data_IF_474819784198
#
_entry.id   IF_474819784198
#
_cell.length_a   1.000
_cell.length_b   1.000
_cell.length_c   1.000
_cell.angle_alpha   90.00
_cell.angle_beta   90.00
_cell.angle_gamma   90.00
#
_symmetry.space_group_name_H-M   'P 1'
#
loop_
_entity.id
_entity.type
_entity.pdbx_description
1 polymer ?
#
# COMPACT_ATOMS: atom_id res chain seq x y z
N UNK A 1 24.07 4.67 -1.21
CA UNK A 1 23.56 3.74 -0.63
C UNK A 1 22.88 3.03 -1.57
N UNK A 2 21.73 3.24 -2.18
CA UNK A 2 21.16 2.14 -3.06
C UNK A 2 22.16 2.09 -4.37
N UNK A 3 23.06 3.04 -5.16
CA UNK A 3 23.58 3.57 -5.85
C UNK A 3 25.13 2.73 -5.80
N UNK A 4 25.67 2.46 -4.23
CA UNK A 4 26.70 1.38 -4.40
C UNK A 4 26.81 0.24 -4.62
N UNK A 5 27.33 0.15 -6.28
CA UNK A 5 27.67 -1.48 -6.82
C UNK A 5 28.78 -2.07 -6.18
N UNK A 6 29.85 -1.83 -5.05
CA UNK A 6 30.65 -2.79 -4.54
C UNK A 6 30.77 -3.25 -3.34
N UNK A 7 29.83 -2.87 -2.09
CA UNK A 7 30.21 -3.32 -1.01
C UNK A 7 29.18 -3.75 -0.72
N UNK A 8 27.88 -3.92 -1.10
CA UNK A 8 26.57 -4.14 -0.14
C UNK A 8 25.81 -5.61 -0.05
N UNK A 9 25.92 -6.43 0.41
CA UNK A 9 24.94 -7.85 0.08
C UNK A 9 23.86 -7.80 -0.26
N UNK A 10 23.20 -8.44 -1.36
CA UNK A 10 21.88 -8.15 -1.64
C UNK A 10 20.91 -8.35 -0.55
N UNK A 11 20.51 -9.07 -0.17
CA UNK A 11 20.10 -9.00 1.28
C UNK A 11 19.90 -7.52 1.86
N UNK A 12 21.04 -7.53 2.09
CA UNK A 12 21.09 -5.75 2.78
C UNK A 12 20.22 -4.84 2.10
N UNK A 13 20.49 -5.06 0.90
CA UNK A 13 20.04 -4.03 -0.29
C UNK A 13 18.48 -4.17 -0.52
N UNK A 14 17.79 -5.25 -0.25
CA UNK A 14 16.40 -6.05 0.26
C UNK A 14 15.54 -5.13 0.93
N UNK A 15 16.10 -5.50 2.37
CA UNK A 15 15.80 -4.60 3.87
C UNK A 15 15.68 -3.50 3.37
N UNK A 16 16.73 -2.53 3.10
CA UNK A 16 17.13 -1.14 2.39
C UNK A 16 15.45 -0.21 2.07
N UNK A 17 15.43 -1.40 0.43
CA UNK A 17 14.57 -0.75 -0.27
C UNK A 17 13.05 -1.41 0.40
N UNK A 18 12.83 -2.11 1.57
CA UNK A 18 11.45 -2.39 1.90
C UNK A 18 11.37 -1.61 2.80
N UNK A 19 12.52 -1.06 3.98
CA UNK A 19 11.86 0.15 4.42
C UNK A 19 12.13 1.34 4.06
N UNK A 20 12.59 1.51 3.00
CA UNK A 20 12.70 2.93 2.22
C UNK A 20 10.88 2.77 1.64
N UNK A 21 10.46 1.82 0.87
CA UNK A 21 8.75 1.47 0.29
C UNK A 21 7.98 1.50 1.43
N UNK A 22 7.98 0.82 3.04
CA UNK A 22 7.00 0.74 4.16
C UNK A 22 6.99 2.33 4.77
N UNK A 23 8.30 2.67 4.21
CA UNK A 23 8.00 4.75 5.20
C UNK A 23 7.54 5.35 4.34
N UNK A 24 7.01 4.94 3.14
CA UNK A 24 6.37 6.01 2.32
C UNK A 24 6.97 6.79 1.97
N UNK A 25 8.48 6.89 1.15
CA UNK A 25 9.38 7.64 1.06
C UNK A 25 9.97 7.08 -0.60
N UNK A 26 9.59 5.96 -1.11
CA UNK A 26 9.86 5.13 -2.01
C UNK A 26 9.87 6.15 -3.74
N UNK A 27 8.96 7.17 -3.64
CA UNK A 27 9.12 8.07 -4.90
C UNK A 27 9.82 8.57 -5.00
N UNK A 28 10.73 8.87 -3.78
CA UNK A 28 11.80 10.05 -4.51
C UNK A 28 13.36 9.11 -5.28
N UNK A 29 13.27 7.74 -4.90
CA UNK A 29 14.33 6.98 -5.10
C UNK A 29 13.87 5.57 -6.53
N UNK A 30 12.72 5.75 -7.50
CA UNK A 30 11.78 4.73 -8.22
C UNK A 30 13.02 4.65 -8.66
N UNK A 31 14.42 4.88 -9.66
CA UNK A 31 14.85 5.23 -10.45
C UNK A 31 15.77 4.24 -9.67
N UNK A 32 16.27 4.64 -8.87
CA UNK A 32 17.65 3.66 -7.60
C UNK A 32 16.85 2.23 -7.62
N UNK A 33 15.90 2.41 -7.26
CA UNK A 33 15.10 0.96 -6.28
C UNK A 33 15.03 0.06 -7.93
N UNK A 34 14.10 0.61 -9.18
CA UNK A 34 13.95 -0.35 -10.32
C UNK A 34 15.60 -0.60 -10.49
N UNK A 35 16.44 0.05 -10.61
CA UNK A 35 18.06 -0.72 -10.99
C UNK A 35 18.43 -1.50 -10.09
N UNK A 36 18.20 -1.34 -8.82
CA UNK A 36 18.38 -2.21 -7.63
C UNK A 36 18.11 -3.43 -7.73
N UNK A 37 16.79 -3.91 -7.93
CA UNK A 37 16.05 -5.10 -7.98
C UNK A 37 16.29 -5.37 -9.31
N UNK A 38 16.48 -4.93 -10.88
CA UNK A 38 16.70 -5.41 -11.65
C UNK A 38 18.05 -6.32 -11.38
N UNK A 39 19.25 -5.33 -11.22
CA UNK A 39 20.28 -5.94 -10.75
C UNK A 39 20.53 -7.19 -9.46
N UNK A 40 19.66 -7.00 -8.97
CA UNK A 40 19.71 -8.06 -7.68
C UNK A 40 19.15 -9.46 -8.70
N UNK A 41 18.07 -9.25 -9.14
CA UNK A 41 17.32 -9.81 -10.44
C UNK A 41 18.06 -10.79 -11.27
N UNK A 42 19.33 -9.97 -12.17
CA UNK A 42 19.68 -10.73 -13.17
C UNK A 42 21.26 -11.30 -12.62
N UNK A 43 21.70 -10.79 -11.03
CA UNK A 43 23.04 -11.00 -10.94
C UNK A 43 23.35 -12.93 -10.42
N UNK A 44 22.00 -13.27 -10.32
CA UNK A 44 22.35 -14.48 -10.76
C UNK A 44 22.17 -14.91 -9.10
N UNK A 45 21.99 -14.80 -7.82
CA UNK A 45 22.39 -14.69 -6.91
C UNK A 45 21.80 -16.21 -6.46
N UNK A 46 22.66 -17.06 -5.89
CA UNK A 46 22.35 -18.11 -5.61
C UNK A 46 20.97 -18.70 -4.49
N UNK A 47 19.83 -18.53 -4.79
CA UNK A 47 19.26 -18.17 -3.85
C UNK A 47 18.71 -19.31 -2.88
N UNK A 48 19.42 -20.85 -3.51
CA UNK A 48 19.37 -21.51 -2.68
C UNK A 48 19.74 -21.06 -1.04
N UNK A 49 20.49 -20.45 -0.69
CA UNK A 49 21.17 -19.86 0.48
C UNK A 49 20.00 -19.06 1.10
N UNK A 50 19.04 -18.29 0.48
CA UNK A 50 17.84 -17.36 1.54
C UNK A 50 17.25 -17.81 2.20
N UNK A 51 16.93 -17.65 3.42
CA UNK A 51 15.93 -18.15 4.41
C UNK A 51 14.77 -17.76 3.87
N UNK A 52 13.65 -18.35 4.72
CA UNK A 52 12.23 -17.96 3.78
C UNK A 52 12.17 -16.44 4.06
N UNK A 53 12.34 -15.88 5.31
CA UNK A 53 11.91 -14.19 5.42
C UNK A 53 12.79 -13.45 4.09
N UNK A 54 14.45 -13.76 3.76
CA UNK A 54 15.06 -12.95 2.55
C UNK A 54 13.98 -13.27 1.38
N UNK A 55 13.44 -14.85 1.26
CA UNK A 55 13.27 -15.15 -0.34
C UNK A 55 11.93 -14.44 -0.61
N UNK A 56 11.37 -14.37 0.75
CA UNK A 56 9.52 -13.99 0.70
C UNK A 56 10.01 -12.14 0.40
N UNK A 57 10.94 -11.57 0.95
CA UNK A 57 11.29 -10.16 0.90
C UNK A 57 11.21 -9.67 -0.68
N UNK A 58 12.55 -10.74 -0.79
CA UNK A 58 12.92 -10.64 -2.66
C UNK A 58 11.90 -10.88 -3.54
N UNK A 59 11.40 -12.08 -3.41
CA UNK A 59 9.89 -12.05 -4.57
C UNK A 59 8.99 -10.90 -4.21
N UNK A 60 8.64 -10.81 -2.88
CA UNK A 60 7.48 -9.38 -2.86
C UNK A 60 7.93 -8.33 -3.71
N UNK A 61 9.08 -7.75 -3.25
CA UNK A 61 9.95 -6.43 -3.64
C UNK A 61 9.47 -6.42 -5.37
N UNK A 62 10.32 -7.86 -6.04
CA UNK A 62 10.37 -7.96 -7.31
C UNK A 62 9.40 -7.85 -7.89
N UNK A 63 8.27 -8.32 -7.82
CA UNK A 63 6.48 -8.17 -8.43
C UNK A 63 5.82 -7.37 -7.90
N UNK A 64 6.32 -6.38 -7.01
CA UNK A 64 5.84 -4.94 -6.81
C UNK A 64 6.18 -3.74 -7.77
N UNK A 65 7.51 -4.60 -8.81
CA UNK A 65 7.57 -3.02 -8.98
C UNK A 65 7.56 -4.40 -10.88
N UNK A 66 7.03 -5.19 -10.30
CA UNK A 66 6.23 -5.48 -12.20
C UNK A 66 7.34 -6.54 -12.41
N UNK A 67 8.32 -6.73 -12.08
CA UNK A 67 9.25 -8.48 -12.68
C UNK A 67 8.61 -9.20 -12.31
N UNK A 68 8.78 -10.28 -12.95
CA UNK A 68 7.72 -11.48 -13.05
C UNK A 68 8.78 -12.55 -12.63
N UNK A 69 8.28 -13.36 -11.10
CA UNK A 69 9.59 -14.20 -10.53
C UNK A 69 8.55 -15.26 -10.30
N UNK A 70 8.70 -16.47 -10.34
CA UNK A 70 8.20 -17.57 -10.29
C UNK A 70 7.92 -17.60 -9.05
N UNK A 71 7.02 -18.50 -8.64
CA UNK A 71 6.36 -19.06 -7.52
C UNK A 71 7.39 -19.79 -6.67
N UNK A 72 7.51 -20.78 -8.35
CA UNK A 72 8.21 -22.19 -7.54
C UNK A 72 9.60 -21.91 -6.75
N UNK A 73 10.07 -20.84 -5.97
CA UNK A 73 11.23 -20.47 -5.59
C UNK A 73 10.67 -20.50 -4.02
N UNK A 74 9.61 -20.90 -3.70
CA UNK A 74 9.06 -21.43 -2.54
C UNK A 74 8.91 -22.73 -2.08
N UNK A 75 9.25 -23.95 -3.79
CA UNK A 75 9.14 -25.51 -3.33
C UNK A 75 10.50 -25.71 -2.32
N UNK A 76 11.39 -25.13 -2.49
CA UNK A 76 12.37 -25.06 -1.20
C UNK A 76 12.08 -25.70 0.00
N UNK A 77 10.63 -25.02 0.18
CA UNK A 77 10.19 -25.04 1.70
C UNK A 77 9.06 -25.89 1.70
N UNK A 78 8.69 -26.55 0.52
CA UNK A 78 7.58 -27.19 0.95
C UNK A 78 8.48 -28.84 0.77
N UNK A 79 7.71 -29.90 1.92
CA UNK A 79 8.24 -31.39 2.40
C UNK A 79 7.91 -32.25 1.48
N UNK A 80 8.41 -33.56 1.25
CA UNK A 80 7.78 -34.61 0.64
C UNK A 80 6.29 -34.67 0.65
N UNK A 81 5.57 -34.20 1.41
CA UNK A 81 4.16 -34.52 1.16
C UNK A 81 3.42 -32.88 0.97
N UNK A 82 4.54 -32.06 0.05
CA UNK A 82 3.90 -31.71 -0.73
C UNK A 82 3.09 -30.20 0.44
N UNK A 83 3.50 -30.08 1.48
CA UNK A 83 3.59 -29.20 2.77
C UNK A 83 4.57 -28.07 3.07
N UNK A 84 4.07 -26.92 3.50
CA UNK A 84 5.11 -26.33 3.76
C UNK A 84 5.56 -26.55 4.94
N UNK A 85 7.22 -26.86 5.32
CA UNK A 85 7.78 -27.68 6.88
C UNK A 85 7.36 -27.19 7.54
N UNK A 86 7.29 -27.71 8.76
CA UNK A 86 6.35 -27.80 9.85
C UNK A 86 7.52 -26.35 10.96
N UNK A 87 9.03 -26.64 10.42
CA UNK A 87 10.15 -25.96 11.13
C UNK A 87 10.08 -24.76 10.89
N UNK A 88 9.63 -24.19 9.93
CA UNK A 88 9.16 -22.80 9.21
C UNK A 88 8.02 -22.29 10.31
N UNK A 89 7.50 -22.50 11.32
CA UNK A 89 6.84 -22.26 12.37
C UNK A 89 7.79 -21.63 13.35
N UNK A 90 8.92 -21.84 13.44
CA UNK A 90 10.00 -21.51 14.60
C UNK A 90 10.56 -20.09 13.96
N UNK A 91 10.24 -19.54 12.90
CA UNK A 91 10.94 -18.55 12.05
C UNK A 91 9.80 -17.31 11.46
N UNK A 92 9.38 -16.93 12.97
CA UNK A 92 8.27 -15.80 13.00
C UNK A 92 8.35 -15.15 12.01
N UNK A 93 9.33 -13.45 12.36
CA UNK A 93 9.96 -13.07 11.17
C UNK A 93 9.39 -13.51 9.19
N UNK A 94 10.12 -14.68 9.22
CA UNK A 94 9.72 -15.42 7.72
C UNK A 94 8.27 -15.71 7.36
N UNK A 95 7.82 -16.10 8.28
CA UNK A 95 6.42 -16.71 8.00
C UNK A 95 5.58 -14.86 8.20
N UNK A 96 5.70 -14.54 8.42
CA UNK A 96 4.69 -13.01 8.21
C UNK A 96 5.54 -12.60 7.04
N UNK A 97 6.51 -12.46 6.51
CA UNK A 97 6.88 -12.00 5.37
C UNK A 97 6.37 -13.00 4.18
N UNK A 98 6.66 -14.16 4.24
CA UNK A 98 5.80 -15.41 3.81
C UNK A 98 4.22 -14.92 3.12
N UNK A 99 3.82 -14.42 3.91
CA UNK A 99 2.18 -14.07 4.46
C UNK A 99 1.80 -12.72 3.49
N UNK A 100 3.23 -11.75 3.50
CA UNK A 100 2.64 -10.55 3.02
C UNK A 100 3.07 -10.77 1.17
N UNK A 101 3.89 -11.60 0.83
CA UNK A 101 4.48 -12.33 -0.14
C UNK A 101 3.66 -12.43 -1.15
N UNK A 102 2.56 -13.97 -0.47
CA UNK A 102 1.33 -14.17 -0.94
C UNK A 102 0.73 -13.82 -1.42
N UNK A 103 0.30 -12.46 -0.84
CA UNK A 103 -0.43 -11.96 -1.62
C UNK A 103 -0.31 -11.33 -2.75
N UNK A 104 0.71 -10.99 -3.40
CA UNK A 104 0.75 -10.90 -4.82
C UNK A 104 0.83 -12.28 -5.81
N UNK A 105 0.46 -13.92 -5.00
CA UNK A 105 -0.43 -14.28 -6.45
C UNK A 105 -1.03 -14.18 -7.24
N UNK A 106 -0.62 -15.08 -8.35
CA UNK A 106 -1.11 -15.04 -9.59
C UNK A 106 -2.14 -15.96 -9.77
N UNK A 107 -3.41 -16.11 -10.91
CA UNK A 107 -3.92 -16.97 -11.06
C UNK A 107 -3.25 -18.43 -11.66
N UNK A 108 -3.70 -19.35 -11.11
CA UNK A 108 -2.58 -20.26 -10.95
C UNK A 108 -1.54 -21.01 -10.02
N UNK A 109 -1.40 -20.50 -9.15
CA UNK A 109 -0.39 -20.09 -8.02
C UNK A 109 -0.57 -20.88 -6.78
N UNK A 110 -1.05 -22.19 -6.70
CA UNK A 110 -1.41 -22.62 -5.71
C UNK A 110 -0.52 -22.86 -4.34
N UNK A 111 0.82 -22.75 -4.93
CA UNK A 111 1.97 -22.77 -3.96
C UNK A 111 1.37 -21.60 -2.77
N UNK A 112 1.00 -20.56 -3.16
CA UNK A 112 0.72 -19.19 -2.44
C UNK A 112 -0.61 -19.16 -2.01
N UNK A 113 -1.85 -19.65 -2.37
CA UNK A 113 -2.45 -20.27 -1.93
C UNK A 113 -2.92 -20.95 -0.46
N UNK A 114 -2.21 -22.08 -0.73
CA UNK A 114 -1.43 -22.71 -0.02
C UNK A 114 -0.60 -22.05 1.43
N UNK A 115 0.19 -21.06 0.90
CA UNK A 115 1.05 -20.23 1.86
C UNK A 115 0.38 -19.19 2.84
N UNK A 116 -0.64 -18.89 2.09
CA UNK A 116 -1.91 -18.04 2.47
C UNK A 116 -2.45 -18.83 3.54
N UNK A 117 -2.99 -19.84 3.31
CA UNK A 117 -3.64 -20.66 4.48
C UNK A 117 -2.96 -20.89 5.51
N UNK A 118 -1.75 -21.48 5.21
CA UNK A 118 -0.59 -21.72 6.51
C UNK A 118 -0.19 -20.90 7.22
N UNK A 119 0.04 -19.58 6.49
CA UNK A 119 0.20 -18.70 7.67
C UNK A 119 -0.10 -17.84 8.52
N UNK A 120 -1.72 -17.73 7.99
CA UNK A 120 -2.54 -17.25 8.58
C UNK A 120 -3.00 -18.75 9.77
N UNK A 121 -2.75 -19.80 9.48
CA UNK A 121 -3.55 -20.75 10.72
C UNK A 121 -2.47 -20.74 11.75
N UNK A 122 -0.77 -20.66 11.89
CA UNK A 122 0.19 -20.37 12.62
C UNK A 122 0.39 -19.00 13.57
N UNK A 123 0.54 -18.07 12.27
CA UNK A 123 0.81 -16.45 12.94
C UNK A 123 -0.43 -16.02 13.98
N UNK A 124 -1.67 -16.30 14.00
CA UNK A 124 -2.61 -15.80 15.30
C UNK A 124 -1.78 -16.70 16.37
N UNK A 125 -1.61 -18.18 16.30
CA UNK A 125 -1.16 -18.62 17.46
C UNK A 125 0.36 -18.21 18.37
N UNK A 126 0.93 -18.15 17.00
CA UNK A 126 2.12 -17.27 17.38
C UNK A 126 2.05 -16.35 17.80
N UNK A 127 1.52 -15.15 17.41
CA UNK A 127 1.05 -13.84 18.11
C UNK A 127 1.72 -13.86 19.72
N UNK A 128 1.17 -14.99 20.47
CA UNK A 128 1.29 -14.92 21.99
C UNK A 128 2.17 -15.07 22.35
N UNK A 129 3.50 -15.88 21.52
CA UNK A 129 4.73 -16.35 22.34
C UNK A 129 6.03 -15.02 21.76
N UNK A 130 5.61 -14.20 20.97
CA UNK A 130 6.16 -13.19 20.30
C UNK A 130 6.75 -11.89 21.38
N UNK A 131 7.96 -11.04 20.58
CA UNK A 131 7.64 -9.87 21.41
C UNK A 131 6.11 -8.90 20.98
N UNK A 132 6.12 -7.84 22.20
CA UNK A 132 5.01 -7.05 21.62
C UNK A 132 5.11 -6.28 20.58
N UNK A 133 6.11 -5.79 20.33
CA UNK A 133 6.14 -5.58 19.04
C UNK A 133 5.69 -6.18 17.47
N UNK A 134 6.40 -7.17 17.87
CA UNK A 134 6.17 -8.30 16.39
C UNK A 134 4.72 -8.78 17.06
N UNK A 135 3.99 -8.72 17.82
CA UNK A 135 2.78 -9.25 17.91
C UNK A 135 2.17 -8.01 17.20
N UNK A 136 2.19 -6.96 17.78
CA UNK A 136 1.54 -5.38 17.05
C UNK A 136 1.61 -5.86 15.09
N UNK A 137 2.78 -6.48 14.81
CA UNK A 137 3.27 -6.58 13.45
C UNK A 137 2.20 -7.31 12.80
N UNK A 138 2.03 -8.71 13.39
CA UNK A 138 1.25 -9.78 13.31
C UNK A 138 -0.04 -9.26 12.86
N UNK A 139 -0.96 -8.89 14.22
CA UNK A 139 -1.94 -8.44 14.01
C UNK A 139 -2.56 -7.26 13.25
N UNK A 140 -1.70 -6.64 13.01
CA UNK A 140 -1.53 -5.44 11.61
C UNK A 140 -2.03 -5.81 10.42
N UNK A 141 -1.14 -7.17 10.08
CA UNK A 141 -0.95 -7.59 8.61
C UNK A 141 -2.11 -8.80 8.62
N UNK A 142 -2.56 -9.23 9.53
CA UNK A 142 -4.05 -10.36 9.49
C UNK A 142 -4.70 -9.35 9.08
N UNK A 143 -5.19 -8.00 9.64
CA UNK A 143 -6.31 -7.52 9.30
C UNK A 143 -6.13 -7.07 8.05
N UNK A 144 -4.91 -6.85 7.46
CA UNK A 144 -5.08 -5.96 6.11
C UNK A 144 -3.38 -6.26 5.59
N UNK A 145 -3.27 -6.90 4.77
CA UNK A 145 -1.66 -7.27 4.18
C UNK A 145 -1.22 -6.20 3.52
N UNK A 146 -0.20 -5.65 3.54
CA UNK A 146 1.02 -4.46 2.75
C UNK A 146 0.23 -4.44 1.47
N UNK A 147 -0.16 -5.55 0.27
CA UNK A 147 -0.42 -4.98 -1.06
C UNK A 147 -1.68 -4.87 -0.73
N UNK A 148 -2.95 -4.55 -0.23
CA UNK A 148 -3.85 -4.13 -0.09
C UNK A 148 -4.45 -2.64 0.95
N UNK A 149 -3.38 -2.75 1.36
CA UNK A 149 -3.27 -1.23 2.48
C UNK A 149 -2.83 -0.36 1.38
N UNK A 150 -3.71 0.95 1.90
CA UNK A 150 -3.41 2.09 1.48
C UNK A 150 -1.07 2.80 1.50
N UNK A 151 -0.74 3.07 0.78
CA UNK A 151 0.71 3.39 0.74
C UNK A 151 0.45 4.13 2.02
N UNK A 152 -0.13 5.33 2.41
CA UNK A 152 0.21 6.51 3.16
C UNK A 152 -0.36 6.07 4.37
N UNK A 153 -0.96 4.92 4.89
CA UNK A 153 -2.05 4.55 6.07
C UNK A 153 -0.57 3.41 6.65
N UNK A 154 0.04 2.86 5.70
CA UNK A 154 1.12 1.87 6.46
C UNK A 154 2.13 2.81 6.34
N UNK A 155 2.62 3.61 5.61
CA UNK A 155 3.40 4.06 6.00
C UNK A 155 3.72 5.42 7.66
N UNK A 156 2.20 5.82 7.95
CA UNK A 156 1.77 6.29 8.99
C UNK A 156 1.91 5.24 10.33
N UNK A 157 1.78 3.92 9.97
CA UNK A 157 1.94 3.19 11.02
C UNK A 157 3.52 2.33 11.04
N UNK A 158 3.84 2.07 9.94
CA UNK A 158 5.67 1.64 9.94
C UNK A 158 6.98 2.95 10.47
N UNK A 159 6.51 3.83 10.24
CA UNK A 159 7.23 5.52 11.37
C UNK A 159 6.71 5.20 12.53
N UNK A 160 5.82 4.87 13.27
CA UNK A 160 5.37 4.54 14.55
C UNK A 160 6.40 3.14 14.73
N UNK A 161 6.47 2.31 14.40
CA UNK A 161 6.48 1.11 14.56
C UNK A 161 7.97 1.30 14.33
N UNK A 162 8.83 1.45 13.12
CA UNK A 162 10.47 1.65 13.13
C UNK A 162 11.38 2.90 13.80
N UNK A 163 10.40 3.42 14.84
CA UNK A 163 10.87 4.54 16.27
C UNK A 163 10.84 3.74 17.17
N UNK A 164 10.35 3.22 17.18
CA UNK A 164 10.43 2.00 18.17
C UNK A 164 11.63 0.97 18.74
N UNK A 165 11.35 0.12 17.35
CA UNK A 165 12.79 -0.73 17.26
C UNK A 165 14.19 -0.36 17.42
N UNK A 166 14.86 -0.49 18.37
CA UNK A 166 15.90 0.59 18.94
C UNK A 166 17.05 -0.14 17.80
N UNK A 167 17.43 -1.13 17.44
CA UNK A 167 18.12 -1.67 16.35
C UNK A 167 17.80 -0.76 14.99
N UNK A 168 16.66 -0.08 14.71
CA UNK A 168 16.33 -0.16 12.91
C UNK A 168 16.62 1.50 13.41
N UNK A 169 16.00 2.20 14.61
CA UNK A 169 16.18 3.72 14.74
C UNK A 169 17.55 4.11 14.77
N UNK A 170 18.54 3.39 15.76
CA UNK A 170 19.71 3.70 15.63
C UNK A 170 20.78 3.72 14.49
N UNK A 171 20.29 2.33 14.02
CA UNK A 171 21.21 1.79 12.15
C UNK A 171 21.38 3.17 11.14
N UNK A 172 19.87 3.54 10.63
CA UNK A 172 19.11 4.46 10.13
C UNK A 172 18.05 5.76 10.48
N UNK A 173 18.99 6.51 11.59
CA UNK A 173 19.01 7.80 12.15
C UNK A 173 17.75 8.45 11.09
N UNK A 174 19.18 8.77 9.52
CA UNK A 174 18.42 9.26 8.77
C UNK A 174 17.15 8.96 7.68
N UNK A 175 17.39 8.15 7.35
CA UNK A 175 15.89 7.31 7.02
C UNK A 175 14.53 7.85 7.58
N UNK A 176 14.88 7.62 8.72
CA UNK A 176 13.49 7.50 9.61
C UNK A 176 13.30 9.32 10.22
N UNK A 177 14.27 10.43 10.13
CA UNK A 177 14.30 10.94 10.30
C UNK A 177 13.48 11.92 9.05
N UNK A 178 14.82 11.54 7.53
CA UNK A 178 14.23 11.93 6.54
C UNK A 178 12.34 11.61 5.55
N UNK A 179 11.62 10.09 6.54
CA UNK A 179 10.75 9.63 6.63
C UNK A 179 9.50 10.65 7.08
N UNK A 180 9.88 10.75 8.65
CA UNK A 180 9.30 11.63 9.06
C UNK A 180 8.93 13.65 8.51
N UNK A 181 9.96 13.73 8.42
CA UNK A 181 10.24 15.08 7.32
C UNK A 181 8.77 15.03 6.05
N UNK A 182 9.45 14.12 5.63
CA UNK A 182 8.62 14.40 4.52
C UNK A 182 7.45 13.51 4.68
N UNK A 183 6.79 12.93 5.50
CA UNK A 183 5.40 12.87 5.72
C UNK A 183 4.84 13.85 6.78
N UNK A 184 4.90 15.19 7.16
CA UNK A 184 4.55 16.29 7.85
C UNK A 184 4.84 16.74 6.61
N UNK A 185 5.36 17.26 5.91
CA UNK A 185 6.11 17.65 4.63
C UNK A 185 4.23 17.74 3.60
N UNK A 186 4.29 16.31 3.38
CA UNK A 186 3.41 15.65 2.39
C UNK A 186 1.75 16.37 3.17
N UNK A 187 1.37 15.98 4.40
CA UNK A 187 0.80 16.04 5.46
C UNK A 187 0.09 17.86 5.50
N UNK A 188 0.90 18.50 5.07
CA UNK A 188 0.66 20.03 5.14
C UNK A 188 0.25 20.72 4.16
N UNK A 189 0.87 20.07 2.69
CA UNK A 189 0.28 19.99 1.28
C UNK A 189 -0.78 19.62 1.43
N UNK A 190 -1.47 18.67 1.57
CA UNK A 190 -2.76 17.75 1.50
C UNK A 190 -3.46 18.96 2.77
N UNK A 191 -3.45 19.00 3.88
CA UNK A 191 -4.27 19.76 4.55
C UNK A 191 -4.62 21.46 3.49
N UNK A 192 -3.50 21.75 2.65
CA UNK A 192 -3.63 23.24 1.65
C UNK A 192 -4.76 22.67 0.73
N UNK A 193 -4.77 21.42 0.14
CA UNK A 193 -5.12 20.96 -0.93
C UNK A 193 -7.05 21.26 -0.21
N UNK A 194 -7.32 20.53 0.82
CA UNK A 194 -8.45 20.71 1.35
C UNK A 194 -9.14 21.59 1.75
N UNK A 195 -7.96 22.79 2.07
CA UNK A 195 -9.05 24.04 2.40
C UNK A 195 -9.20 24.84 1.18
N UNK A 196 -8.38 24.27 0.24
CA UNK A 196 -8.92 25.21 -0.85
C UNK A 196 -10.08 24.61 -1.26
N UNK A 197 -10.45 23.19 -1.78
CA UNK A 197 -11.26 22.20 -2.10
C UNK A 197 -12.82 22.69 -1.37
N UNK A 198 -12.42 22.89 0.24
CA UNK A 198 -13.59 23.08 1.04
C UNK A 198 -13.83 24.48 0.89
N UNK A 199 -13.32 25.31 1.08
CA UNK A 199 -13.57 26.62 0.28
C UNK A 199 -14.54 26.75 -1.51
N UNK A 200 -14.36 26.31 -2.01
CA UNK A 200 -14.92 26.07 -3.80
C UNK A 200 -16.09 25.30 -3.05
N UNK A 201 -16.15 24.09 -2.37
CA UNK A 201 -17.54 23.57 -2.06
C UNK A 201 -18.20 24.73 -0.99
N UNK A 202 -18.20 24.80 -0.37
CA UNK A 202 -18.87 26.36 0.14
C UNK A 202 -19.37 27.24 -0.42
N UNK A 203 -18.19 27.86 -1.87
CA UNK A 203 -18.85 28.94 -2.56
C UNK A 203 -20.25 28.37 -4.04
N UNK A 204 -20.50 26.79 -3.84
CA UNK A 204 -21.14 26.43 -3.97
C UNK A 204 -22.80 25.96 -3.62
N UNK A 205 -22.70 26.35 -2.63
CA UNK A 205 -23.95 26.46 -1.61
C UNK A 205 -24.45 25.22 -1.74
N UNK A 206 -24.17 23.89 -1.88
CA UNK A 206 -25.00 22.68 -1.81
C UNK A 206 -25.99 22.42 -1.30
N UNK A 207 -25.59 23.07 0.64
CA UNK A 207 -26.64 22.60 1.32
C UNK A 207 -27.79 23.20 1.56
N UNK A 208 -27.67 24.52 0.68
CA UNK A 208 -28.47 25.38 0.39
C UNK A 208 -29.76 24.88 -0.47
N UNK A 209 -29.26 24.72 -1.36
CA UNK A 209 -29.68 24.39 -3.04
C UNK A 209 -30.09 22.91 -3.35
N UNK A 210 -29.65 22.27 -2.52
CA UNK A 210 -29.61 20.48 -2.92
C UNK A 210 -29.73 19.99 -1.47
N UNK A 211 -30.45 20.45 -0.95
CA UNK A 211 -30.33 19.87 1.07
C UNK A 211 -30.86 18.53 1.10
N UNK A 212 -30.93 17.84 0.22
CA UNK A 212 -31.14 16.09 0.20
C UNK A 212 -29.80 15.57 0.25
N UNK A 213 -28.97 16.18 -0.65
CA UNK A 213 -27.46 15.64 -0.84
C UNK A 213 -26.89 15.59 0.31
N UNK A 214 -25.60 14.61 0.67
CA UNK A 214 -24.94 13.96 1.20
C UNK A 214 -23.53 15.15 1.18
N UNK A 215 -22.87 15.92 2.31
CA UNK A 215 -21.81 15.94 2.48
C UNK A 215 -20.45 14.79 2.27
N UNK A 216 -19.94 14.70 1.34
CA UNK A 216 -18.58 14.04 1.11
C UNK A 216 -17.39 13.98 0.97
N UNK A 217 -17.20 15.45 1.00
CA UNK A 217 -16.03 16.03 0.23
C UNK A 217 -14.58 15.68 1.17
N UNK A 218 -14.95 15.50 2.85
CA UNK A 218 -13.50 14.79 3.20
C UNK A 218 -13.25 13.71 2.64
N UNK A 219 -14.41 12.31 2.41
CA UNK A 219 -13.89 11.19 2.22
C UNK A 219 -14.03 10.77 1.06
N UNK A 220 -14.26 11.98 0.02
CA UNK A 220 -14.13 11.69 -1.39
C UNK A 220 -12.40 12.12 -1.78
N UNK A 221 -11.69 13.46 -0.93
CA UNK A 221 -10.54 13.43 -0.72
C UNK A 221 -9.49 12.88 -0.47
N UNK A 222 -9.77 11.70 0.94
CA UNK A 222 -9.39 10.69 1.31
C UNK A 222 -9.36 9.30 0.25
N UNK A 223 -10.27 9.24 0.03
CA UNK A 223 -9.91 8.06 -1.40
C UNK A 223 -8.98 8.92 -2.58
N UNK A 224 -8.91 10.23 -2.81
CA UNK A 224 -8.35 10.12 -3.79
C UNK A 224 -6.65 10.53 -3.51
N UNK A 225 -6.07 10.50 -2.40
CA UNK A 225 -5.33 10.36 -1.28
C UNK A 225 -4.87 8.66 -1.47
N UNK A 226 -5.93 8.26 -1.64
CA UNK A 226 -5.55 6.76 -1.37
C UNK A 226 -4.98 6.45 -3.08
N UNK A 227 -5.45 6.76 -4.05
CA UNK A 227 -5.17 6.84 -5.75
C UNK A 227 -3.90 7.28 -5.83
N UNK A 228 -3.37 8.41 -5.25
CA UNK A 228 -2.29 8.55 -5.54
C UNK A 228 -1.56 9.88 -4.29
N UNK A 229 -0.80 10.10 -3.31
CA UNK A 229 -0.92 10.05 -2.39
C UNK A 229 0.49 11.49 -2.69
N UNK A 230 2.08 11.37 -3.15
CA UNK A 230 2.84 11.86 -3.71
C UNK A 230 2.66 13.53 -3.68
N UNK A 231 3.45 14.31 -3.91
CA UNK A 231 3.31 16.03 -4.28
C UNK A 231 3.12 15.89 -5.67
N UNK A 232 3.67 15.45 -6.29
CA UNK A 232 3.40 15.72 -8.26
C UNK A 232 2.12 15.77 -8.07
N UNK A 233 1.38 15.29 -7.88
CA UNK A 233 -0.12 14.46 -8.03
C UNK A 233 -1.26 15.75 -7.44
N UNK A 234 -0.66 16.77 -6.72
CA UNK A 234 -1.87 17.58 -6.19
C UNK A 234 -2.28 18.05 -6.89
N UNK A 235 -2.51 18.84 -8.24
CA UNK A 235 -3.73 19.22 -9.10
C UNK A 235 -4.47 18.16 -9.48
N UNK A 236 -4.07 16.64 -9.05
CA UNK A 236 -4.70 15.37 -9.83
C UNK A 236 -5.78 15.40 -8.61
N UNK A 237 -5.31 15.70 -7.43
CA UNK A 237 -5.88 15.17 -6.13
C UNK A 237 -7.43 16.06 -6.40
N UNK A 238 -7.11 17.38 -6.58
CA UNK A 238 -7.54 18.34 -6.46
C UNK A 238 -9.06 18.45 -7.34
N UNK A 239 -8.32 18.10 -8.58
CA UNK A 239 -9.67 17.91 -9.97
C UNK A 239 -10.32 16.63 -9.32
N UNK A 240 -9.98 15.33 -8.89
CA UNK A 240 -10.41 14.02 -8.99
C UNK A 240 -11.51 14.07 -7.89
N UNK A 241 -11.31 15.17 -6.66
CA UNK A 241 -12.16 15.04 -5.56
C UNK A 241 -13.32 16.07 -6.04
N UNK A 242 -13.13 17.36 -6.85
CA UNK A 242 -14.28 17.75 -6.87
C UNK A 242 -14.90 16.93 -7.83
N UNK A 243 -14.74 16.68 -8.94
CA UNK A 243 -15.31 15.38 -9.84
C UNK A 243 -16.39 14.20 -9.02
N UNK A 244 -15.43 13.87 -8.27
CA UNK A 244 -16.03 12.66 -6.85
C UNK A 244 -16.88 13.19 -6.33
N UNK A 245 -17.01 14.49 -5.90
CA UNK A 245 -18.25 15.47 -5.16
C UNK A 245 -19.15 15.45 -6.01
N UNK A 246 -18.81 15.98 -6.83
CA UNK A 246 -19.93 16.21 -7.55
C UNK A 246 -20.53 15.06 -8.59
N UNK A 247 -19.99 14.16 -8.63
CA UNK A 247 -20.41 12.72 -8.59
C UNK A 247 -21.35 11.84 -7.59
N UNK A 248 -20.95 12.24 -6.37
CA UNK A 248 -21.30 12.22 -4.99
C UNK A 248 -22.87 12.77 -5.18
N UNK A 249 -23.40 13.96 -5.70
CA UNK A 249 -24.31 14.59 -5.60
C UNK A 249 -25.61 14.04 -6.58
N UNK A 250 -25.01 13.55 -7.90
CA UNK A 250 -25.99 13.28 -9.07
C UNK A 250 -26.43 11.41 -8.32
N UNK A 251 -25.19 10.47 -8.00
CA UNK A 251 -25.57 9.28 -7.40
C UNK A 251 -26.88 9.56 -5.97
N UNK A 252 -26.69 10.65 -5.17
CA UNK A 252 -27.69 10.88 -4.16
C UNK A 252 -29.30 11.61 -5.09
N UNK A 253 -28.87 11.92 -6.34
CA UNK A 253 -30.26 12.47 -6.91
C UNK A 253 -30.77 11.32 -7.45
N UNK A 254 -30.32 10.48 -8.55
CA UNK A 254 -30.34 9.08 -8.76
C UNK A 254 -31.18 8.32 -7.67
N UNK A 255 -30.38 7.97 -6.37
CA UNK A 255 -30.93 6.87 -5.19
C UNK A 255 -32.04 7.32 -4.81
N UNK A 256 -32.04 8.29 -4.54
CA UNK A 256 -33.30 8.89 -3.35
C UNK A 256 -33.96 10.58 -3.78
N UNK A 257 -33.61 11.20 -4.56
CA UNK A 257 -34.40 12.10 -4.64
C UNK A 257 -35.27 12.07 -6.12
N UNK A 258 -34.65 12.45 -7.45
CA UNK A 258 -35.30 12.22 -8.58
C UNK A 258 -36.22 11.03 -9.05
N UNK A 259 -37.69 11.90 -9.41
CA UNK A 259 -38.58 10.69 -10.07
C UNK A 259 -37.66 10.44 -11.43
N UNK A 260 -39.04 9.16 -12.05
CA UNK A 260 -38.20 8.61 -12.94
C UNK A 260 -37.80 9.06 -14.22
N UNK A 261 -39.40 9.84 -14.39
CA UNK A 261 -39.60 11.03 -15.45
C UNK A 261 -38.62 12.04 -15.22
N UNK A 262 -37.53 12.63 -14.21
CA UNK A 262 -37.14 14.30 -13.79
C UNK A 262 -35.54 13.03 -13.94
N UNK A 263 -35.47 11.94 -13.64
CA UNK A 263 -34.23 11.31 -14.44
C UNK A 263 -33.93 11.05 -15.62
N UNK A 264 -35.13 11.19 -16.71
CA UNK A 264 -34.74 10.66 -17.83
C UNK A 264 -34.77 11.77 -18.76
N UNK A 265 -35.00 13.06 -18.13
CA UNK A 265 -34.47 14.74 -18.24
C UNK A 265 -33.34 15.20 -18.13
N UNK A 266 -32.31 14.00 -16.84
CA UNK A 266 -31.66 15.01 -16.32
C UNK A 266 -30.34 13.67 -17.25
N UNK A 267 -30.66 12.57 -17.40
CA UNK A 267 -29.96 11.49 -18.14
C UNK A 267 -29.32 12.72 -19.69
N UNK A 268 -30.32 12.50 -20.42
CA UNK A 268 -30.51 13.26 -21.70
C UNK A 268 -29.40 14.76 -21.62
N UNK A 269 -29.88 15.65 -20.32
CA UNK A 269 -29.14 16.62 -20.66
C UNK A 269 -27.33 16.28 -20.09
N UNK A 270 -26.94 15.28 -19.97
CA UNK A 270 -25.89 14.95 -19.37
C UNK A 270 -25.17 14.14 -20.27
N UNK A 271 -25.97 13.11 -21.32
CA UNK A 271 -25.48 12.55 -22.55
C UNK A 271 -25.16 13.70 -23.50
N UNK A 272 -25.90 15.04 -23.66
CA UNK A 272 -26.04 16.14 -24.86
C UNK A 272 -24.94 16.99 -24.32
N UNK A 273 -24.36 16.87 -23.18
CA UNK A 273 -23.57 18.38 -22.40
C UNK A 273 -24.21 19.28 -22.39
N UNK A 274 -25.51 19.68 -22.47
CA UNK A 274 -26.30 21.03 -22.63
C UNK A 274 -27.65 21.06 -22.03
N UNK A 275 -27.55 22.14 -20.80
CA UNK A 275 -28.63 22.67 -20.28
C UNK A 275 -30.30 22.87 -20.78
N UNK A 276 -30.06 22.86 -22.16
CA UNK A 276 -30.97 23.40 -22.98
C UNK A 276 -32.20 22.27 -22.86
N UNK A 277 -33.69 22.15 -22.17
CA UNK A 277 -34.21 21.00 -22.95
C UNK A 277 -34.74 20.69 -23.46
#
# INVERSE_FOLDING_TARGET
>A
MLTDTTTIKPSKKLHLIDAIQRLGIAYHFEIEIDNALEKIHLGGVDHVEYDLHTTAVWFRLLRQQGIKVPSEIFKKFIDEKGKFKEDLINDVPGMLNLYEAAHLRLHGEDILEEAIAFTISHLESMATKVSPLLQEQISHALIRPIRKSLPRIEARYHISLYSRETHFASSNAALLKFAKMDFNMVQALHLKELNGITKWWKDLDFATSLPYARDRLVEGYFWMMGVYFEPKYSLARTFLTKVTAMTSILDDTYDNYGTPEELELLTKCVERLNSQL
#
